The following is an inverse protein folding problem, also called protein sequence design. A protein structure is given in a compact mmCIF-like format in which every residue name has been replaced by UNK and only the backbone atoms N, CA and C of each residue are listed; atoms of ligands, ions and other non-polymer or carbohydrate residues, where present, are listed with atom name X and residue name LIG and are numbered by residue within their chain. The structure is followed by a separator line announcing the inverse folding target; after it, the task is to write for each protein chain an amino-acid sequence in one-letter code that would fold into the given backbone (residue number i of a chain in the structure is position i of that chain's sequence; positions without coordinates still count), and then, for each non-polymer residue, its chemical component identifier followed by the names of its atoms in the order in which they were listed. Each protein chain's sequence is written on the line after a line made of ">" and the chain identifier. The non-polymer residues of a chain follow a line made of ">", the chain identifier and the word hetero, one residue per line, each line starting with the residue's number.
data_IF_552833745361
#
_entry.id   IF_552833745361
#
_cell.length_a   1.000
_cell.length_b   1.000
_cell.length_c   1.000
_cell.angle_alpha   90.00
_cell.angle_beta   90.00
_cell.angle_gamma   90.00
#
_symmetry.space_group_name_H-M   'P 1'
#
loop_
_entity.id
_entity.type
_entity.pdbx_description
1 polymer ?
#
# COMPACT_ATOMS: atom_id res chain seq x y z
N UNK A 1 -2.50 -21.16 10.23
CA UNK A 1 -2.83 -20.05 10.37
C UNK A 1 -1.16 -19.23 9.65
N UNK A 2 -0.68 -19.84 9.11
CA UNK A 2 0.25 -19.46 8.16
C UNK A 2 -0.25 -18.70 6.86
N UNK A 3 -0.76 -18.76 6.08
CA UNK A 3 -1.03 -18.08 5.03
C UNK A 3 -1.63 -16.38 5.43
N UNK A 4 -2.15 -15.95 6.28
CA UNK A 4 -2.60 -14.36 6.35
C UNK A 4 -1.06 -13.75 6.75
N UNK A 5 -0.87 -14.62 7.42
CA UNK A 5 0.64 -13.68 7.79
C UNK A 5 1.80 -13.18 6.70
N UNK A 6 2.06 -14.61 5.97
CA UNK A 6 2.76 -13.71 4.46
C UNK A 6 2.08 -13.10 3.68
N UNK A 7 0.76 -13.22 3.70
CA UNK A 7 0.00 -12.28 2.75
C UNK A 7 0.04 -10.51 3.12
N UNK A 8 0.36 -10.61 4.44
CA UNK A 8 0.09 -9.67 4.95
C UNK A 8 1.72 -8.55 5.04
N UNK A 9 2.90 -9.76 5.09
CA UNK A 9 3.90 -9.42 4.81
C UNK A 9 4.41 -8.91 3.48
N UNK A 10 4.01 -9.70 2.53
CA UNK A 10 3.44 -9.00 0.97
C UNK A 10 3.05 -7.52 0.61
N UNK A 11 1.53 -7.70 1.67
CA UNK A 11 1.22 -6.50 1.57
C UNK A 11 1.85 -5.38 1.81
N UNK A 12 2.15 -5.59 3.03
CA UNK A 12 2.90 -4.06 3.81
C UNK A 12 4.27 -3.41 3.23
N UNK A 13 4.97 -4.69 2.59
CA UNK A 13 6.72 -4.49 1.18
C UNK A 13 5.50 -3.61 0.46
N UNK A 14 4.93 -3.98 -0.91
CA UNK A 14 4.09 -3.23 -1.72
C UNK A 14 3.67 -2.26 -1.05
N UNK A 15 2.51 -2.24 -0.15
CA UNK A 15 2.00 -0.67 0.27
C UNK A 15 3.43 -0.02 0.61
N UNK A 16 4.72 -0.20 0.97
CA UNK A 16 5.57 0.56 1.61
C UNK A 16 6.33 1.05 0.09
N UNK A 17 6.71 0.14 -0.65
CA UNK A 17 7.24 0.17 -2.16
C UNK A 17 6.52 1.26 -2.72
N UNK A 18 4.81 1.37 -2.57
CA UNK A 18 4.25 2.26 -3.34
C UNK A 18 4.51 3.74 -2.43
N UNK A 19 4.42 3.22 -1.48
CA UNK A 19 4.66 5.13 -0.67
C UNK A 19 5.75 5.76 -0.74
N UNK A 20 7.06 5.28 -1.10
CA UNK A 20 8.51 5.43 -1.40
C UNK A 20 8.72 6.20 -2.57
N UNK A 21 7.37 5.68 -3.56
CA UNK A 21 7.59 6.31 -5.16
C UNK A 21 6.81 7.88 -5.62
N UNK A 22 7.46 9.11 -5.35
CA UNK A 22 6.95 10.31 -5.65
C UNK A 22 6.60 10.43 -7.04
N UNK A 23 4.89 10.60 -6.79
CA UNK A 23 4.25 10.97 -7.71
C UNK A 23 4.44 12.36 -8.37
N UNK A 24 4.67 12.84 -9.79
CA UNK A 24 4.28 14.32 -10.11
C UNK A 24 3.16 14.77 -10.05
N UNK A 25 1.85 14.62 -9.82
CA UNK A 25 0.74 14.86 -9.78
C UNK A 25 0.15 13.87 -8.44
N UNK A 26 -1.33 15.00 -8.05
CA UNK A 26 -2.02 13.92 -7.30
C UNK A 26 -2.99 13.15 -7.91
N UNK A 27 -3.02 13.19 -8.97
CA UNK A 27 -4.09 12.21 -9.87
C UNK A 27 -3.27 10.84 -10.16
N UNK A 28 -1.74 11.24 -10.41
CA UNK A 28 -1.59 10.06 -10.94
C UNK A 28 -1.16 8.86 -9.61
N UNK A 29 -1.01 9.37 -7.98
CA UNK A 29 -1.03 8.81 -6.72
C UNK A 29 -2.29 8.51 -6.16
N UNK A 30 -3.42 8.82 -6.54
CA UNK A 30 -5.08 8.55 -6.68
C UNK A 30 -4.99 7.42 -7.87
N UNK A 31 -4.55 7.45 -8.84
CA UNK A 31 -4.57 5.89 -9.72
C UNK A 31 -3.42 5.02 -9.20
N UNK A 32 -2.76 5.31 -8.69
CA UNK A 32 -1.59 4.40 -8.46
C UNK A 32 -2.57 3.59 -7.03
N UNK A 33 -2.97 4.22 -6.29
CA UNK A 33 -4.05 3.77 -4.84
C UNK A 33 -5.09 3.29 -5.95
N UNK A 34 -5.42 3.12 -6.44
CA UNK A 34 -6.79 2.45 -7.29
C UNK A 34 -6.31 1.20 -7.49
N UNK A 35 -5.76 0.99 -8.34
CA UNK A 35 -4.40 -0.31 -9.28
C UNK A 35 -4.18 -0.96 -7.94
N UNK A 36 -3.72 -0.64 -7.10
CA UNK A 36 -3.14 -1.31 -5.88
C UNK A 36 -4.58 -1.61 -5.02
N UNK A 37 -5.77 -1.08 -4.48
CA UNK A 37 -7.08 -1.62 -4.36
C UNK A 37 -7.62 -3.10 -5.27
N UNK A 38 -7.41 -2.71 -6.75
CA UNK A 38 -7.74 -3.81 -7.54
C UNK A 38 -6.84 -5.43 -7.40
N UNK A 39 -5.87 -4.67 -7.16
CA UNK A 39 -4.77 -6.11 -7.02
C UNK A 39 -5.00 -6.64 -5.84
N UNK A 40 -5.34 -6.36 -4.82
CA UNK A 40 -5.44 -6.77 -3.36
C UNK A 40 -7.08 -6.72 -2.73
N UNK A 41 -8.14 -6.94 -3.95
CA UNK A 41 -9.47 -6.39 -3.46
C UNK A 41 -9.91 -7.91 -2.95
N UNK A 42 -9.32 -8.94 -2.99
CA UNK A 42 -10.02 -10.35 -2.68
C UNK A 42 -8.84 -11.05 -1.30
N UNK A 43 -8.18 -9.89 -0.69
CA UNK A 43 -7.72 -10.50 0.76
C UNK A 43 -8.56 -10.13 1.71
N UNK A 44 -8.28 -11.05 2.74
CA UNK A 44 -9.22 -10.47 4.13
C UNK A 44 -8.82 -9.48 4.33
N UNK A 45 -8.61 -8.08 4.05
CA UNK A 45 -7.71 -6.80 5.06
C UNK A 45 -8.48 -5.69 4.51
N UNK A 46 -8.50 -4.83 5.21
CA UNK A 46 -9.13 -3.64 5.21
C UNK A 46 -7.87 -2.35 4.74
N UNK A 47 -7.92 -2.26 3.25
CA UNK A 47 -7.08 -1.33 2.92
C UNK A 47 -7.62 -0.09 2.64
N UNK A 48 -6.55 1.40 3.57
CA UNK A 48 -7.18 2.73 3.32
C UNK A 48 -5.62 3.09 3.07
N UNK A 49 -6.44 4.53 1.72
CA UNK A 49 -5.21 4.77 1.02
C UNK A 49 -5.42 6.02 1.36
N UNK A 50 -4.60 7.26 1.00
CA UNK A 50 -4.49 8.73 1.80
C UNK A 50 -2.80 8.89 0.70
N UNK A 51 -3.44 10.13 0.03
CA UNK A 51 -2.52 11.57 -0.88
C UNK A 51 -1.76 12.08 0.55
N UNK A 52 -0.21 12.22 0.50
CA UNK A 52 0.40 12.87 1.06
C UNK A 52 0.87 14.04 0.13
N UNK A 53 0.87 15.26 0.13
CA UNK A 53 1.93 16.18 -0.51
C UNK A 53 3.29 16.62 0.20
N UNK A 54 4.12 16.42 -0.79
CA UNK A 54 5.19 16.78 -0.35
C UNK A 54 6.41 17.75 -1.33
N UNK A 55 7.49 18.78 -0.40
CA UNK A 55 7.95 19.84 -1.02
C UNK A 55 9.41 19.12 -1.45
N UNK A 56 9.59 18.18 -1.90
CA UNK A 56 10.86 17.87 -2.24
C UNK A 56 11.94 19.11 -2.63
N UNK A 57 12.94 19.51 -1.86
CA UNK A 57 13.94 20.26 -2.11
C UNK A 57 15.40 19.45 -2.84
N UNK A 58 15.60 20.18 -4.24
CA UNK A 58 16.96 19.59 -4.52
C UNK A 58 17.81 20.75 -5.35
N UNK A 59 18.90 20.61 -5.48
CA UNK A 59 19.90 21.49 -5.86
C UNK A 59 20.41 21.24 -7.25
N UNK A 60 20.42 22.37 -8.04
CA UNK A 60 20.60 21.94 -9.68
C UNK A 60 21.94 21.47 -9.82
N UNK A 61 23.10 21.17 -9.18
CA UNK A 61 23.92 20.48 -9.21
C UNK A 61 24.26 19.54 -7.95
N UNK A 62 25.04 18.71 -8.54
CA UNK A 62 25.62 17.24 -7.59
C UNK A 62 26.83 17.97 -6.93
N UNK A 63 26.54 18.04 -6.09
CA UNK A 63 28.29 18.74 -4.97
C UNK A 63 27.63 19.28 -3.78
N UNK A 64 28.85 20.04 -2.93
CA UNK A 64 28.17 21.03 -1.91
C UNK A 64 27.92 22.19 -2.68
N UNK A 65 26.57 22.63 -2.23
CA UNK A 65 25.99 23.93 -2.39
C UNK A 65 26.67 24.94 -2.37
N UNK A 66 26.64 25.85 -3.45
CA UNK A 66 27.44 27.10 -3.11
C UNK A 66 26.93 27.98 -2.71
N UNK A 67 27.99 29.13 -1.72
CA UNK A 67 27.43 29.72 -0.70
C UNK A 67 26.15 31.27 -1.42
N UNK A 68 24.51 30.92 -1.23
CA UNK A 68 23.79 32.14 -1.87
C UNK A 68 23.54 30.69 -2.68
N UNK A 69 23.35 29.10 -2.98
CA UNK A 69 22.71 28.74 -4.17
C UNK A 69 21.17 28.48 -3.43
N UNK A 70 20.47 28.67 -3.87
CA UNK A 70 18.70 28.00 -3.27
C UNK A 70 18.57 27.04 -4.15
N UNK A 71 18.11 26.41 -2.75
CA UNK A 71 17.63 24.82 -3.38
C UNK A 71 16.48 25.05 -4.17
N UNK A 72 15.77 24.26 -5.90
CA UNK A 72 14.49 23.97 -6.37
C UNK A 72 13.54 23.17 -5.50
N UNK A 73 12.35 23.84 -5.17
CA UNK A 73 11.71 23.36 -4.53
C UNK A 73 11.00 22.70 -5.21
N UNK A 74 10.04 21.33 -5.27
CA UNK A 74 9.26 20.29 -6.45
C UNK A 74 7.77 20.18 -5.70
N UNK A 75 6.95 20.12 -5.60
CA UNK A 75 6.09 19.90 -5.44
C UNK A 75 5.67 17.88 -5.79
N UNK A 76 5.37 16.85 -4.76
CA UNK A 76 5.65 15.63 -5.27
C UNK A 76 4.23 15.39 -4.19
N UNK A 77 4.20 14.11 -5.05
CA UNK A 77 3.03 13.34 -4.12
C UNK A 77 3.30 11.87 -3.64
N UNK A 78 2.79 11.62 -2.91
CA UNK A 78 3.20 10.53 -2.08
C UNK A 78 1.59 9.46 -1.95
N UNK A 79 1.60 8.23 -2.07
CA UNK A 79 0.36 7.52 -1.85
C UNK A 79 0.97 6.36 -0.77
N UNK A 80 0.07 6.26 0.64
CA UNK A 80 0.30 6.15 1.53
C UNK A 80 -1.01 4.93 1.86
N UNK A 81 -0.60 3.72 2.14
CA UNK A 81 -1.92 3.18 2.51
C UNK A 81 -1.54 2.15 4.20
N UNK A 82 -2.53 2.49 4.34
CA UNK A 82 -3.10 1.78 5.97
C UNK A 82 -3.59 0.53 5.47
N UNK A 83 -3.08 -0.39 6.61
CA UNK A 83 -3.47 -1.99 5.97
C UNK A 83 -4.12 -2.12 7.52
N UNK A 84 -5.60 -2.67 7.89
CA UNK A 84 -6.22 -3.22 8.98
C UNK A 84 -6.65 -4.43 8.37
N UNK A 85 -6.63 -5.37 9.61
CA UNK A 85 -7.32 -6.85 9.70
C UNK A 85 -8.49 -6.68 9.82
N UNK A 86 -9.27 -7.45 8.97
CA UNK A 86 -10.79 -7.49 8.81
C UNK A 86 -11.08 -8.64 9.34
N UNK A 87 -11.23 -9.09 10.28
CA UNK A 87 -11.42 -10.07 11.68
C UNK A 87 -12.88 -10.72 11.40
N UNK A 88 -13.55 -10.71 10.91
CA UNK A 88 -14.99 -10.49 9.98
C UNK A 88 -14.63 -11.86 9.38
N UNK A 89 -14.30 -11.12 7.71
CA UNK A 89 -14.06 -11.32 6.52
C UNK A 89 -13.12 -12.68 7.08
N UNK A 90 -11.81 -12.54 7.39
CA UNK A 90 -10.70 -13.73 8.07
C UNK A 90 -11.57 -14.95 8.80
N UNK A 91 -12.49 -14.95 9.73
CA UNK A 91 -13.03 -16.06 10.51
C UNK A 91 -14.30 -15.89 9.47
N UNK A 92 -14.58 -15.85 8.78
CA UNK A 92 -16.03 -15.74 7.60
C UNK A 92 -15.04 -17.19 6.57
N UNK A 93 -14.29 -17.27 6.24
CA UNK A 93 -12.97 -17.74 5.27
C UNK A 93 -12.82 -18.97 5.78
N UNK A 94 -12.15 -18.73 7.46
CA UNK A 94 -11.71 -19.91 8.43
C UNK A 94 -13.02 -20.64 8.77
N UNK A 95 -14.27 -20.36 8.71
CA UNK A 95 -15.42 -21.28 8.82
C UNK A 95 -16.16 -22.10 7.98
N UNK A 96 -15.58 -21.60 6.23
CA UNK A 96 -15.71 -21.79 5.02
C UNK A 96 -14.66 -23.08 4.96
N UNK A 97 -13.81 -22.56 4.74
CA UNK A 97 -12.12 -23.75 4.73
C UNK A 97 -12.43 -24.25 5.69
N UNK A 98 -12.82 -24.09 7.12
CA UNK A 98 -13.15 -25.56 8.07
C UNK A 98 -14.26 -26.34 7.88
N UNK A 99 -15.20 -26.08 7.04
CA UNK A 99 -16.18 -27.28 7.09
C UNK A 99 -16.08 -28.34 6.18
N UNK A 100 -16.32 -29.17 6.43
CA UNK A 100 -15.65 -30.37 6.23
C UNK A 100 -17.01 -31.30 6.01
N UNK A 101 -17.73 -31.91 5.23
CA UNK A 101 -19.08 -32.47 4.63
C UNK A 101 -19.11 -33.68 4.68
N UNK A 102 -18.87 -34.43 5.81
CA UNK A 102 -18.55 -36.40 5.99
C UNK A 102 -20.37 -36.72 5.28
N UNK A 103 -20.34 -36.73 4.24
CA UNK A 103 -21.66 -37.42 4.05
C UNK A 103 -21.53 -39.62 3.99
N UNK A 104 -22.39 -39.80 4.57
CA UNK A 104 -22.07 -41.07 4.89
C UNK A 104 -23.06 -41.76 4.39
N UNK A 105 -23.10 -42.49 2.97
CA UNK A 105 -24.25 -43.53 2.43
C UNK A 105 -24.19 -44.87 2.80
N UNK A 106 -25.58 -44.89 3.40
CA UNK A 106 -26.04 -46.37 4.30
C UNK A 106 -26.17 -47.16 3.08
#
# INVERSE_FOLDING_TARGET
>A
MKKWAKQREVLEKAAKDLSRRPFACEADAKKALELFYQEYRHQPFILKGTVDEEIASSYARLGRPKKGEQPLNTVVYHAHIQIEEDREAMAHEKDLASTFVLITYY
#
